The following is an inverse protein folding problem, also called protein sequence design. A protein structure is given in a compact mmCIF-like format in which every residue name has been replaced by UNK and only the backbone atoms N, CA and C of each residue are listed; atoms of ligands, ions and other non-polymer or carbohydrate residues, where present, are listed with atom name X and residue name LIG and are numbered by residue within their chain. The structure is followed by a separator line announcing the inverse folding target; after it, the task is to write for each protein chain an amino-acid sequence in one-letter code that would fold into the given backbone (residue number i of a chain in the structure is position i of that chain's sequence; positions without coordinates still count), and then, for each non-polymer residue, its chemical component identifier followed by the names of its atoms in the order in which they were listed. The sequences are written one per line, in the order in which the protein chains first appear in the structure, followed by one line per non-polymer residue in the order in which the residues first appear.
data_IF_641481968078
#
_entry.id   IF_641481968078
#
_cell.length_a   1.000
_cell.length_b   1.000
_cell.length_c   1.000
_cell.angle_alpha   90.00
_cell.angle_beta   90.00
_cell.angle_gamma   90.00
#
_symmetry.space_group_name_H-M   'P 1'
#
loop_
_entity.id
_entity.type
_entity.pdbx_description
1 polymer ?
#
# COMPACT_ATOMS: atom_id res chain seq x y z
N UNK A 1 -11.93 -23.00 27.55
CA UNK A 1 -12.26 -21.55 26.78
C UNK A 1 -11.31 -20.87 25.15
N UNK A 2 -11.72 -22.05 24.64
CA UNK A 2 -10.76 -22.57 23.33
C UNK A 2 -11.52 -21.53 21.88
N UNK A 3 -12.57 -20.74 22.11
CA UNK A 3 -12.88 -19.66 21.13
C UNK A 3 -11.68 -18.68 20.59
N UNK A 4 -10.32 -18.41 21.30
CA UNK A 4 -9.82 -16.95 20.50
C UNK A 4 -9.17 -17.44 19.96
N UNK A 5 -8.14 -18.90 19.67
CA UNK A 5 -7.29 -19.18 18.70
C UNK A 5 -8.28 -19.46 17.33
N UNK A 6 -9.54 -20.11 17.46
CA UNK A 6 -10.79 -20.19 16.15
C UNK A 6 -10.56 -18.71 15.65
N UNK A 7 -10.86 -18.10 16.08
CA UNK A 7 -11.53 -16.28 15.52
C UNK A 7 -10.61 -15.99 15.14
N UNK A 8 -9.28 -15.95 15.32
CA UNK A 8 -8.28 -15.91 14.86
C UNK A 8 -8.04 -16.13 13.77
N UNK A 9 -7.76 -17.56 13.84
CA UNK A 9 -6.85 -18.41 12.27
C UNK A 9 -8.32 -17.84 11.37
N UNK A 10 -9.21 -17.53 11.94
CA UNK A 10 -11.19 -17.03 10.73
C UNK A 10 -10.56 -15.62 10.19
N UNK A 11 -10.12 -14.62 10.99
CA UNK A 11 -9.87 -13.23 10.74
C UNK A 11 -8.54 -13.58 9.90
N UNK A 12 -7.42 -14.40 10.12
CA UNK A 12 -6.08 -14.47 9.07
C UNK A 12 -6.36 -15.23 7.77
N UNK A 13 -7.67 -15.97 7.58
CA UNK A 13 -7.84 -16.79 6.33
C UNK A 13 -9.18 -15.33 5.60
N UNK A 14 -9.33 -14.60 6.65
CA UNK A 14 -10.46 -13.78 5.82
C UNK A 14 -9.52 -12.53 5.17
N UNK A 15 -8.28 -12.24 5.90
CA UNK A 15 -7.29 -10.97 5.33
C UNK A 15 -6.38 -11.60 4.07
N UNK A 16 -5.84 -12.93 4.33
CA UNK A 16 -5.58 -13.52 3.35
C UNK A 16 -6.08 -13.68 2.06
N UNK A 17 -7.31 -13.60 2.05
CA UNK A 17 -8.31 -13.97 0.89
C UNK A 17 -8.47 -12.35 0.34
N UNK A 18 -8.80 -11.15 1.23
CA UNK A 18 -8.15 -9.92 0.88
C UNK A 18 -7.48 -9.65 -0.29
N UNK A 19 -6.21 -9.97 0.93
CA UNK A 19 -4.64 -9.78 0.11
C UNK A 19 -4.93 -10.80 -1.51
N UNK A 20 -4.80 -11.71 -1.49
CA UNK A 20 -4.89 -12.92 -2.54
C UNK A 20 -5.67 -11.90 -3.70
N UNK A 21 -6.90 -11.37 -3.30
CA UNK A 21 -7.77 -10.70 -4.41
C UNK A 21 -7.25 -9.92 -4.81
N UNK A 22 -6.64 -8.52 -4.18
CA UNK A 22 -5.73 -7.59 -4.71
C UNK A 22 -4.49 -8.03 -5.23
N UNK A 23 -3.86 -9.40 -5.05
CA UNK A 23 -2.84 -9.59 -5.60
C UNK A 23 -2.82 -9.81 -7.06
N UNK A 24 -4.07 -11.09 -7.03
CA UNK A 24 -4.62 -11.21 -8.53
C UNK A 24 -5.13 -10.15 -9.29
N UNK A 25 -5.43 -9.13 -8.92
CA UNK A 25 -5.65 -7.88 -9.41
C UNK A 25 -4.76 -7.45 -10.35
N UNK A 26 -3.21 -7.08 -9.32
CA UNK A 26 -1.94 -6.54 -9.71
C UNK A 26 -1.43 -7.73 -10.88
N UNK A 27 -1.52 -9.20 -10.51
CA UNK A 27 -0.95 -9.83 -11.67
C UNK A 27 -1.60 -9.51 -13.20
N UNK A 28 -2.46 -9.47 -12.98
CA UNK A 28 -3.66 -9.00 -13.98
C UNK A 28 -3.57 -7.60 -15.27
N UNK A 29 -2.95 -7.11 -14.07
CA UNK A 29 -2.55 -5.74 -14.82
C UNK A 29 -1.01 -6.21 -15.33
N UNK A 30 -0.03 -6.47 -14.82
CA UNK A 30 1.24 -6.92 -14.84
C UNK A 30 0.80 -7.84 -16.37
N UNK A 31 -0.32 -8.74 -16.69
CA UNK A 31 0.34 -9.79 -17.53
C UNK A 31 -0.18 -8.68 -18.85
N UNK A 32 -1.00 -7.47 -18.45
CA UNK A 32 -1.55 -6.46 -19.09
C UNK A 32 0.51 -5.47 -19.78
N UNK A 33 0.61 -5.36 -19.35
CA UNK A 33 2.54 -5.18 -19.01
C UNK A 33 1.83 -3.03 -18.63
N UNK A 34 0.50 -3.14 -17.45
CA UNK A 34 0.49 -2.45 -17.46
C UNK A 34 1.79 -1.74 -16.12
N UNK A 35 2.26 -0.78 -15.92
CA UNK A 35 2.83 -0.24 -14.55
C UNK A 35 2.24 -0.35 -12.72
N UNK A 36 2.70 -1.08 -12.42
CA UNK A 36 2.33 -0.64 -10.80
C UNK A 36 2.58 0.47 -10.04
N UNK A 37 1.97 1.37 -9.56
CA UNK A 37 1.60 2.81 -8.90
C UNK A 37 2.79 2.58 -7.78
N UNK A 38 3.25 3.31 -7.66
CA UNK A 38 4.00 3.52 -5.85
C UNK A 38 2.88 3.13 -4.87
N UNK A 39 1.85 3.07 -4.62
CA UNK A 39 0.99 3.15 -3.95
C UNK A 39 0.80 1.36 -3.90
N UNK A 40 0.55 0.74 -4.94
CA UNK A 40 0.48 -0.66 -4.98
C UNK A 40 1.90 -1.18 -4.47
N UNK A 41 2.97 -0.35 -4.26
CA UNK A 41 4.04 -0.96 -4.06
C UNK A 41 4.54 -1.23 -2.76
N UNK A 42 4.11 0.25 -2.04
CA UNK A 42 3.99 0.46 -0.68
C UNK A 42 2.89 -0.61 -0.23
N UNK A 43 1.59 -0.49 -0.72
CA UNK A 43 0.53 -1.98 0.23
C UNK A 43 1.72 -3.41 -0.37
N UNK A 44 2.20 -3.85 -1.11
CA UNK A 44 2.60 -4.54 -1.32
C UNK A 44 4.05 -4.94 -0.01
N UNK A 45 4.83 -4.13 0.15
CA UNK A 45 5.83 -4.15 1.10
C UNK A 45 4.85 -4.12 2.35
N UNK A 46 4.22 -3.23 3.03
CA UNK A 46 3.58 -3.00 4.02
C UNK A 46 2.13 -4.02 4.42
N UNK A 47 0.86 -3.44 3.98
CA UNK A 47 -0.41 -4.27 4.56
C UNK A 47 -0.40 -5.50 3.62
N UNK A 48 0.54 -6.15 2.50
CA UNK A 48 0.25 -7.36 2.39
C UNK A 48 1.41 -8.54 2.37
N UNK A 49 2.33 -8.23 3.75
CA UNK A 49 2.95 -8.74 3.95
C UNK A 49 2.84 -9.30 5.19
N UNK A 50 2.01 -10.50 4.92
CA UNK A 50 1.29 -11.17 6.02
C UNK A 50 2.08 -12.05 6.99
N UNK A 51 3.36 -11.88 7.35
CA UNK A 51 4.75 -13.03 7.93
C UNK A 51 4.06 -12.76 9.54
N UNK A 52 3.85 -11.16 9.55
CA UNK A 52 3.74 -10.92 11.16
C UNK A 52 2.35 -11.65 11.58
N UNK A 53 1.36 -12.05 10.96
CA UNK A 53 0.14 -12.27 11.23
C UNK A 53 0.18 -14.11 11.35
N UNK A 54 1.02 -14.62 10.42
CA UNK A 54 1.43 -15.89 10.47
C UNK A 54 2.25 -16.49 11.66
N UNK A 55 3.47 -15.73 11.65
CA UNK A 55 4.23 -16.18 12.94
C UNK A 55 3.32 -16.38 14.31
N UNK A 56 2.32 -15.19 14.31
CA UNK A 56 1.79 -14.51 15.69
C UNK A 56 0.51 -15.79 15.77
N UNK A 57 -0.17 -16.47 14.77
CA UNK A 57 -1.11 -17.81 15.09
C UNK A 57 0.20 -18.50 15.38
N UNK A 58 1.45 -19.28 14.91
CA UNK A 58 1.88 -19.78 15.07
C UNK A 58 2.42 -20.02 16.56
N UNK A 59 2.52 -18.86 17.07
CA UNK A 59 3.35 -18.77 18.66
C UNK A 59 1.96 -19.36 18.97
N UNK A 60 1.01 -18.86 19.07
CA UNK A 60 -0.55 -18.86 20.12
C UNK A 60 -0.58 -20.66 19.71
N UNK A 61 -1.01 -21.06 18.99
CA UNK A 61 -0.77 -22.84 18.02
C UNK A 61 0.40 -23.56 19.13
N UNK A 62 1.75 -22.57 19.36
CA UNK A 62 2.52 -23.55 19.84
C UNK A 62 2.58 -23.27 21.64
N UNK A 63 1.01 -22.34 21.87
CA UNK A 63 1.09 -22.03 23.29
C UNK A 63 0.08 -23.04 24.06
N UNK A 64 0.38 -23.76 25.33
CA UNK A 64 -0.29 -24.36 26.02
C UNK A 64 -1.64 -23.51 26.29
N UNK A 65 -1.53 -22.07 26.46
CA UNK A 65 -2.79 -21.31 26.88
C UNK A 65 -2.70 -20.08 25.96
N UNK A 66 -4.04 -19.72 25.49
CA UNK A 66 -4.17 -18.79 24.77
C UNK A 66 -3.69 -17.23 25.71
N UNK A 67 -4.55 -17.07 26.31
CA UNK A 67 -4.02 -15.65 27.38
C UNK A 67 -2.55 -15.44 27.46
N UNK A 68 -1.60 -17.08 28.08
CA UNK A 68 -0.48 -16.56 28.04
C UNK A 68 0.63 -16.83 27.02
N UNK A 69 -0.16 -17.00 25.92
CA UNK A 69 0.55 -17.09 24.67
C UNK A 69 0.46 -15.41 24.18
N UNK A 70 -0.75 -14.83 23.96
CA UNK A 70 -0.97 -13.34 23.83
C UNK A 70 -0.11 -12.62 24.63
N UNK A 71 0.06 -12.84 26.00
CA UNK A 71 0.75 -12.12 27.11
C UNK A 71 2.44 -12.15 26.79
N UNK A 72 2.33 -12.95 26.05
CA UNK A 72 4.12 -13.26 26.10
C UNK A 72 4.42 -12.19 24.29
N UNK A 73 3.43 -11.86 23.83
CA UNK A 73 3.48 -11.58 22.28
C UNK A 73 4.29 -9.70 22.46
N UNK A 74 5.59 -9.42 21.29
CA UNK A 74 5.82 -8.18 21.36
C UNK A 74 4.86 -7.27 20.43
N UNK A 75 5.22 -6.35 20.86
CA UNK A 75 3.85 -4.84 20.41
C UNK A 75 3.58 -5.32 19.00
N UNK A 76 5.01 -5.98 17.61
CA UNK A 76 4.25 -6.06 16.79
C UNK A 76 3.45 -7.23 16.24
N UNK A 77 3.21 -8.52 17.01
CA UNK A 77 3.09 -9.16 17.18
C UNK A 77 0.87 -8.91 17.72
N UNK A 78 1.49 -8.55 18.23
CA UNK A 78 0.01 -8.40 19.40
C UNK A 78 -0.93 -6.76 18.28
N UNK A 79 -0.26 -5.85 17.50
CA UNK A 79 -0.72 -5.42 15.94
C UNK A 79 -1.26 -5.88 15.34
N UNK A 80 -0.69 -6.85 15.07
CA UNK A 80 -0.82 -8.70 13.88
C UNK A 80 -2.28 -8.99 14.61
N UNK A 81 -2.28 -9.52 15.99
CA UNK A 81 -3.11 -9.91 16.50
C UNK A 81 -4.60 -9.40 16.48
N UNK A 82 -4.76 -7.36 16.48
CA UNK A 82 -5.88 -6.48 16.75
C UNK A 82 -6.57 -6.47 14.82
N UNK A 83 -5.26 -6.90 13.91
CA UNK A 83 -5.41 -6.77 12.90
C UNK A 83 -6.24 -8.20 12.10
N UNK A 84 -5.82 -8.88 12.75
CA UNK A 84 -6.66 -10.30 12.43
C UNK A 84 -8.27 -10.02 13.20
N UNK A 85 -8.07 -9.77 14.32
CA UNK A 85 -9.55 -10.00 15.01
C UNK A 85 -10.59 -8.86 13.97
N UNK A 86 -9.90 -7.25 13.43
CA UNK A 86 -10.51 -6.81 12.89
C UNK A 86 -11.19 -7.46 12.20
N UNK A 87 -10.84 -7.84 10.72
CA UNK A 87 -10.93 -8.55 9.52
C UNK A 87 -12.01 -10.03 10.00
N UNK A 88 -11.74 -10.36 11.39
CA UNK A 88 -12.79 -11.72 12.21
C UNK A 88 -13.90 -10.71 12.26
N UNK A 89 -14.15 -9.94 12.88
CA UNK A 89 -15.74 -9.28 12.90
C UNK A 89 -15.80 -8.33 11.59
N UNK A 90 -15.40 -9.26 10.61
CA UNK A 90 -16.20 -8.25 9.13
C UNK A 90 -16.18 -7.12 9.39
N UNK A 91 -15.08 -6.06 9.92
CA UNK A 91 -14.45 -5.17 9.62
C UNK A 91 -13.43 -5.04 8.73
N UNK A 92 -14.32 -4.88 7.57
CA UNK A 92 -12.96 -4.36 5.97
C UNK A 92 -12.91 -3.06 6.04
N UNK A 93 -11.47 -2.81 7.05
CA UNK A 93 -10.88 -1.18 7.12
C UNK A 93 -10.57 -1.33 5.83
N UNK A 94 -11.09 -0.89 4.92
CA UNK A 94 -10.82 0.21 3.34
C UNK A 94 -9.55 0.84 4.11
N UNK A 95 -8.59 0.78 4.07
CA UNK A 95 -7.30 1.94 4.71
C UNK A 95 -7.57 2.80 3.27
N UNK A 96 -8.57 3.25 3.40
CA UNK A 96 -8.26 4.81 2.61
C UNK A 96 -9.02 5.71 3.87
N UNK A 97 -8.30 5.81 4.80
CA UNK A 97 -8.75 7.27 5.54
C UNK A 97 -7.69 7.42 6.37
N UNK A 98 -5.93 7.08 5.66
CA UNK A 98 -5.16 8.43 6.47
C UNK A 98 -5.04 9.33 5.55
N UNK A 99 -6.01 10.26 6.76
CA UNK A 99 -6.23 11.90 6.84
C UNK A 99 -5.23 12.73 6.60
N UNK A 100 -5.29 13.13 5.13
CA UNK A 100 -4.37 14.49 4.68
C UNK A 100 -4.62 15.46 5.41
N UNK A 101 -3.38 15.99 5.86
CA UNK A 101 -3.91 17.05 6.37
C UNK A 101 -3.99 18.41 5.48
N UNK A 102 -5.69 19.08 5.83
CA UNK A 102 -6.03 20.09 4.91
C UNK A 102 -4.97 21.33 4.91
N UNK A 103 -4.05 21.68 4.47
CA UNK A 103 -3.55 23.08 4.02
C UNK A 103 -4.11 24.11 3.14
N UNK A 104 -4.94 24.51 3.57
CA UNK A 104 -6.28 25.47 2.56
C UNK A 104 -5.25 26.30 2.44
N UNK A 105 -4.98 26.17 0.43
CA UNK A 105 -4.42 27.49 -0.50
C UNK A 105 -5.25 27.58 -1.44
N UNK A 106 -5.46 29.10 -1.69
CA UNK A 106 -6.87 29.40 -1.95
C UNK A 106 -6.79 28.95 -3.65
N UNK A 107 -8.02 28.66 -4.56
CA UNK A 107 -7.92 28.86 -5.90
C UNK A 107 -7.43 30.41 -6.17
N UNK A 108 -7.10 30.29 -7.65
CA UNK A 108 -6.42 31.08 -8.62
C UNK A 108 -7.54 30.64 -9.87
N UNK A 109 -8.09 31.43 -10.74
CA UNK A 109 -8.94 31.73 -11.52
C UNK A 109 -8.73 31.11 -13.38
N UNK A 110 -8.76 30.21 -13.45
CA UNK A 110 -8.84 30.41 -14.92
C UNK A 110 -8.82 30.99 -15.96
N UNK A 111 -7.70 31.10 -17.26
CA UNK A 111 -8.41 30.28 -18.46
C UNK A 111 -7.20 30.06 -19.38
N UNK A 112 -7.90 28.59 -20.42
CA UNK A 112 -6.86 28.02 -21.40
C UNK A 112 -6.09 28.90 -22.67
N UNK A 113 -5.04 28.63 -23.52
CA UNK A 113 -4.67 28.97 -24.78
C UNK A 113 -4.42 28.02 -25.56
N UNK A 114 -4.91 27.12 -26.32
CA UNK A 114 -5.04 27.36 -27.24
C UNK A 114 -3.16 27.15 -27.81
N UNK A 115 -3.28 25.68 -28.29
CA UNK A 115 -2.35 25.45 -29.69
C UNK A 115 -1.86 26.58 -30.37
N UNK A 116 -0.39 26.49 -30.81
CA UNK A 116 0.32 27.11 -32.31
C UNK A 116 1.02 26.43 -32.27
N UNK A 117 1.37 25.70 -33.55
CA UNK A 117 2.18 25.22 -34.80
C UNK A 117 3.53 26.10 -34.66
N UNK A 118 4.58 25.97 -35.65
CA UNK A 118 5.53 25.88 -36.35
C UNK A 118 6.54 27.17 -36.12
N UNK A 119 7.20 26.76 -36.40
CA UNK A 119 9.05 27.19 -37.39
C UNK A 119 9.62 28.57 -36.91
N UNK A 120 11.08 28.25 -36.22
CA UNK A 120 12.29 28.48 -37.04
C UNK A 120 12.87 29.61 -37.37
N UNK A 121 14.41 29.83 -37.87
CA UNK A 121 15.40 28.86 -37.30
C UNK A 121 16.34 29.83 -36.93
N UNK A 122 17.23 29.18 -36.36
CA UNK A 122 18.82 30.62 -35.90
C UNK A 122 19.55 30.31 -37.25
N UNK A 123 19.32 31.08 -37.74
CA UNK A 123 20.53 31.73 -39.15
C UNK A 123 21.58 32.05 -38.78
N UNK A 124 22.79 31.54 -39.49
CA UNK A 124 24.22 32.17 -39.36
C UNK A 124 24.95 33.48 -39.49
N UNK A 125 25.81 33.58 -38.61
CA UNK A 125 26.32 34.98 -38.25
C UNK A 125 27.76 34.68 -38.13
N UNK A 126 28.68 35.06 -39.46
CA UNK A 126 29.78 35.07 -39.69
C UNK A 126 30.77 36.10 -39.31
N UNK A 127 32.09 35.60 -38.71
CA UNK A 127 33.75 35.77 -39.50
C UNK A 127 34.06 37.20 -38.59
N UNK A 128 35.22 37.03 -37.94
CA UNK A 128 36.18 37.95 -37.88
C UNK A 128 37.58 37.31 -37.79
N UNK A 129 38.53 37.58 -38.61
CA UNK A 129 40.18 37.25 -39.32
C UNK A 129 40.79 38.16 -38.06
N UNK A 130 42.10 37.65 -38.45
CA UNK A 130 43.74 38.39 -38.21
C UNK A 130 44.49 37.94 -37.89
N UNK A 131 45.38 36.96 -38.41
CA UNK A 131 47.36 37.43 -38.33
C UNK A 131 47.88 37.94 -37.09
N UNK A 132 48.54 37.28 -36.26
CA UNK A 132 50.06 37.75 -36.45
C UNK A 132 50.82 36.19 -35.80
#
# INVERSE_FOLDING_TARGET
MEGGSELLKKGFAALQKHVNKRKATLQDRLKKEERINDDDSTWLDGPANLIDEERTLELLDSASDYEQGLSCLNNVLQAAVNHMKEFAAGVTSSVSALKAPSTKRKKEKTRPITEFKNQAPISTGTAAWATV
#
